data_IF_256547312345
#
_entry.id   IF_256547312345
#
_cell.length_a   1.000
_cell.length_b   1.000
_cell.length_c   1.000
_cell.angle_alpha   90.00
_cell.angle_beta   90.00
_cell.angle_gamma   90.00
#
_symmetry.space_group_name_H-M   'P 1'
#
loop_
_entity.id
_entity.type
_entity.pdbx_description
1 polymer ?
#
# COMPACT_ATOMS: atom_id res chain seq x y z
N UNK A 1 -7.37 6.26 11.63
CA UNK A 1 -6.66 6.24 13.22
C UNK A 1 -5.82 6.34 12.78
N UNK A 2 -4.43 6.62 13.86
CA UNK A 2 -2.90 6.46 13.57
C UNK A 2 -2.45 4.77 14.15
N UNK A 3 -1.50 4.26 12.55
CA UNK A 3 -1.54 2.94 12.74
C UNK A 3 -0.16 2.81 14.08
N UNK A 4 -0.73 1.61 14.84
CA UNK A 4 1.15 1.79 15.59
C UNK A 4 2.06 1.07 14.82
N UNK A 5 1.88 -0.09 13.92
CA UNK A 5 3.14 -0.02 12.80
C UNK A 5 2.40 -0.12 11.06
N UNK A 6 3.09 -0.21 10.26
CA UNK A 6 2.76 -0.17 8.92
C UNK A 6 4.36 -0.92 8.60
N UNK A 7 3.57 -2.60 7.16
CA UNK A 7 4.15 -2.98 6.65
C UNK A 7 4.11 -2.72 4.98
N UNK A 8 5.75 -2.23 4.67
CA UNK A 8 6.21 -1.44 3.53
C UNK A 8 6.91 -2.69 2.59
N UNK A 9 6.96 -2.66 1.27
CA UNK A 9 7.99 -3.42 0.39
C UNK A 9 9.18 -2.75 0.15
N UNK A 10 9.98 -3.07 0.15
CA UNK A 10 11.37 -2.37 0.04
C UNK A 10 11.31 -1.14 -1.40
N UNK A 11 10.18 -0.36 -1.78
CA UNK A 11 10.49 0.38 -2.28
C UNK A 11 11.31 1.64 -2.12
N UNK A 12 11.94 2.74 -3.13
CA UNK A 12 12.84 3.44 -2.96
C UNK A 12 11.84 5.17 -1.93
N UNK A 13 10.67 4.95 -2.13
CA UNK A 13 9.89 6.20 -1.62
C UNK A 13 9.54 5.82 0.07
N UNK A 14 9.89 4.27 1.05
CA UNK A 14 9.96 4.24 1.70
C UNK A 14 10.97 4.26 2.70
N UNK A 15 12.66 4.75 1.51
CA UNK A 15 13.77 4.95 2.62
C UNK A 15 14.50 6.34 3.14
N UNK A 16 13.70 7.40 2.39
CA UNK A 16 13.57 8.74 2.40
C UNK A 16 12.88 9.33 3.71
N UNK A 17 12.12 10.79 3.02
CA UNK A 17 11.18 11.63 4.30
C UNK A 17 10.32 10.91 4.58
N UNK A 18 9.47 9.80 3.82
CA UNK A 18 8.61 8.90 4.85
C UNK A 18 8.64 8.00 5.82
N UNK A 19 10.05 7.81 5.54
CA UNK A 19 10.92 7.43 7.01
C UNK A 19 10.84 8.17 8.10
N UNK A 20 11.37 9.31 7.83
CA UNK A 20 11.64 10.37 8.79
C UNK A 20 10.35 10.79 9.43
N UNK A 21 9.07 11.08 8.77
CA UNK A 21 7.69 11.15 9.26
C UNK A 21 6.97 10.07 9.83
N UNK A 22 7.12 8.84 9.98
CA UNK A 22 6.88 7.73 10.01
C UNK A 22 7.53 7.70 11.53
N UNK A 23 8.99 8.22 12.09
CA UNK A 23 9.46 8.19 13.45
C UNK A 23 8.72 9.24 13.52
N UNK A 24 8.76 10.32 13.32
CA UNK A 24 7.83 11.51 13.89
C UNK A 24 7.01 11.61 14.80
N UNK A 25 6.08 10.75 13.94
CA UNK A 25 4.49 10.36 14.50
C UNK A 25 4.32 9.02 14.85
N UNK A 26 5.44 8.81 15.60
CA UNK A 26 5.85 6.93 16.25
C UNK A 26 5.61 6.22 16.15
N UNK A 27 5.09 5.75 14.53
CA UNK A 27 4.94 4.80 14.03
C UNK A 27 5.96 4.07 13.32
N UNK A 28 5.97 2.77 13.90
CA UNK A 28 7.07 1.57 13.35
C UNK A 28 6.78 1.34 11.93
N UNK A 29 7.91 1.25 11.77
CA UNK A 29 8.20 1.05 10.01
C UNK A 29 8.71 -0.28 9.68
N UNK A 30 7.89 -1.37 9.17
CA UNK A 30 8.40 -2.61 9.08
C UNK A 30 9.04 -3.33 7.05
N UNK A 31 9.90 -2.83 6.95
CA UNK A 31 10.29 -2.68 5.70
C UNK A 31 10.53 -4.30 4.87
N UNK A 32 9.66 -5.07 4.48
CA UNK A 32 9.86 -6.72 3.98
C UNK A 32 10.69 -6.34 2.72
N UNK A 33 11.52 -7.62 2.45
CA UNK A 33 12.27 -7.95 1.80
C UNK A 33 11.55 -7.85 -0.02
N UNK A 34 12.63 -7.35 -0.99
CA UNK A 34 11.51 -7.44 -2.33
C UNK A 34 11.45 -9.11 -2.64
N UNK A 35 10.10 -9.42 -3.36
CA UNK A 35 10.11 -11.08 -3.78
C UNK A 35 9.60 -11.80 -2.45
N UNK A 36 9.16 -11.11 -1.42
CA UNK A 36 8.12 -11.97 -0.45
C UNK A 36 7.09 -11.29 -0.96
N UNK A 37 6.25 -12.29 -1.95
CA UNK A 37 4.91 -11.75 -2.11
C UNK A 37 3.75 -11.86 -0.86
N UNK A 38 3.85 -13.04 -0.50
CA UNK A 38 3.44 -13.31 0.90
C UNK A 38 3.20 -12.16 1.52
N UNK A 39 4.04 -11.60 2.48
CA UNK A 39 4.38 -11.10 3.61
C UNK A 39 3.24 -9.71 3.35
N UNK A 40 3.09 -9.24 2.02
CA UNK A 40 1.83 -8.32 1.58
C UNK A 40 1.11 -8.86 1.17
N UNK A 41 0.69 -10.15 1.19
CA UNK A 41 -1.10 -11.13 0.65
C UNK A 41 -2.06 -10.09 0.87
N UNK A 42 -2.07 -9.80 1.91
CA UNK A 42 -3.39 -8.94 2.40
C UNK A 42 -3.73 -7.81 1.41
N UNK A 43 -2.74 -6.84 1.03
CA UNK A 43 -3.02 -5.96 0.68
C UNK A 43 -3.11 -6.09 -1.02
N UNK A 44 -2.25 -7.55 -1.65
CA UNK A 44 -2.26 -7.45 -3.07
C UNK A 44 -3.73 -7.86 -3.38
N UNK A 45 -3.88 -8.47 -2.37
CA UNK A 45 -5.67 -9.52 -2.53
C UNK A 45 -6.78 -8.12 -2.83
N UNK A 46 -6.70 -7.42 -1.66
CA UNK A 46 -7.44 -6.38 -1.79
C UNK A 46 -7.55 -5.02 -2.82
N UNK A 47 -6.21 -5.50 -3.69
CA UNK A 47 -6.10 -4.54 -4.83
C UNK A 47 -7.09 -5.12 -6.33
N UNK A 48 -7.21 -6.32 -6.50
CA UNK A 48 -7.91 -7.02 -7.31
C UNK A 48 -9.08 -6.11 -7.15
N UNK A 49 -9.95 -6.33 -6.35
CA UNK A 49 -11.38 -6.23 -6.37
C UNK A 49 -11.45 -4.61 -6.22
N UNK A 50 -10.45 -3.28 -5.75
CA UNK A 50 -10.65 -1.86 -6.16
C UNK A 50 -10.31 -1.88 -7.22
N UNK A 51 -9.11 -2.25 -8.34
CA UNK A 51 -9.07 -2.02 -9.63
C UNK A 51 -10.27 -2.41 -10.67
N UNK A 52 -10.86 -3.83 -10.21
CA UNK A 52 -12.24 -4.45 -10.93
C UNK A 52 -13.12 -3.44 -10.79
N UNK A 53 -13.07 -2.24 -9.87
CA UNK A 53 -14.58 -1.28 -9.32
C UNK A 53 -14.31 -0.29 -10.03
N UNK A 54 -12.98 0.52 -9.91
CA UNK A 54 -12.45 1.12 -10.60
C UNK A 54 -12.81 0.75 -12.52
N UNK A 55 -12.46 0.13 -12.57
CA UNK A 55 -12.63 -0.58 -14.51
C UNK A 55 -13.89 -0.41 -14.53
N UNK A 56 -14.89 -0.95 -13.72
CA UNK A 56 -16.16 -0.47 -14.14
C UNK A 56 -16.97 0.09 -14.17
N UNK A 57 -16.47 1.10 -13.34
CA UNK A 57 -17.04 2.92 -13.02
C UNK A 57 -16.57 3.23 -14.37
N UNK A 58 -15.08 3.68 -14.43
CA UNK A 58 -14.89 3.76 -15.92
C UNK A 58 -15.59 3.48 -17.24
N UNK A 59 -15.68 2.24 -17.43
CA UNK A 59 -16.20 1.86 -18.42
C UNK A 59 -18.16 2.31 -18.70
N UNK A 60 -18.42 2.47 -17.49
CA UNK A 60 -19.91 3.16 -17.27
C UNK A 60 -20.26 4.22 -17.92
N UNK A 61 -18.93 5.34 -17.01
CA UNK A 61 -18.61 6.61 -17.28
C UNK A 61 -18.64 6.62 -19.03
N UNK A 62 -18.20 5.99 -19.56
CA UNK A 62 -17.80 6.29 -21.23
C UNK A 62 -19.22 5.69 -21.81
N UNK A 63 -19.89 4.59 -21.25
CA UNK A 63 -21.03 4.71 -22.53
C UNK A 63 -22.10 5.34 -22.48
N UNK A 64 -22.01 6.43 -21.39
CA UNK A 64 -23.03 7.26 -20.83
C UNK A 64 -22.70 8.54 -22.02
#
# INVERSE_FOLDING_TARGET
GLPIVIVVNRGSKFKGEVKAILEELGVKCIIISPYNSRANGISKARYIPITATLVKITIGTRKN
#
